data_IF_995680370960
#
_entry.id   IF_995680370960
#
_cell.length_a   1.000
_cell.length_b   1.000
_cell.length_c   1.000
_cell.angle_alpha   90.00
_cell.angle_beta   90.00
_cell.angle_gamma   90.00
#
_symmetry.space_group_name_H-M   'P 1'
#
loop_
_entity.id
_entity.type
_entity.pdbx_description
1 polymer ?
#
# COMPACT_ATOMS: atom_id res chain seq x y z
N UNK A 1 -8.31 -17.68 5.26
CA UNK A 1 -7.25 -16.71 5.26
C UNK A 1 -7.42 -15.65 6.58
N UNK A 2 -5.87 -16.23 6.77
CA UNK A 2 -6.20 -14.92 8.24
C UNK A 2 -6.67 -13.84 7.96
N UNK A 3 -7.14 -13.02 9.16
CA UNK A 3 -7.78 -12.05 9.29
C UNK A 3 -7.22 -10.85 9.37
N UNK A 4 -5.58 -10.76 9.79
CA UNK A 4 -4.86 -9.79 9.70
C UNK A 4 -4.41 -9.86 8.19
N UNK A 5 -4.71 -10.60 7.82
CA UNK A 5 -3.89 -11.06 6.18
C UNK A 5 -4.50 -10.18 5.53
N UNK A 6 -6.19 -10.58 5.51
CA UNK A 6 -7.38 -10.24 4.86
C UNK A 6 -7.32 -8.21 4.98
N UNK A 7 -7.12 -8.25 5.98
CA UNK A 7 -7.42 -6.48 6.38
C UNK A 7 -5.92 -6.01 5.58
N UNK A 8 -4.94 -6.45 5.64
CA UNK A 8 -3.75 -5.58 4.72
C UNK A 8 -3.97 -5.89 3.23
N UNK A 9 -4.17 -6.77 2.96
CA UNK A 9 -5.04 -6.47 1.59
C UNK A 9 -6.14 -5.52 1.27
N UNK A 10 -6.72 -5.21 2.34
CA UNK A 10 -7.79 -4.57 1.90
C UNK A 10 -6.83 -3.28 2.19
N UNK A 11 -6.44 -2.79 2.74
CA UNK A 11 -5.79 -1.81 3.14
C UNK A 11 -5.23 -1.12 1.52
N UNK A 12 -3.93 -2.52 1.36
CA UNK A 12 -3.62 -2.42 0.07
C UNK A 12 -4.31 -1.95 -1.17
N UNK A 13 -5.69 -2.80 -1.46
CA UNK A 13 -6.52 -2.16 -2.16
C UNK A 13 -6.93 -0.68 -2.17
N UNK A 14 -7.28 -0.48 -1.55
CA UNK A 14 -7.80 1.25 -1.01
C UNK A 14 -5.79 2.20 -1.60
N UNK A 15 -4.99 1.39 -0.90
CA UNK A 15 -3.64 3.08 -1.33
C UNK A 15 -4.29 2.29 -2.87
N UNK A 16 -3.63 1.18 -3.41
CA UNK A 16 -3.79 1.11 -5.08
C UNK A 16 -4.48 2.10 -5.65
N UNK A 17 -6.01 2.20 -5.33
CA UNK A 17 -6.84 3.12 -5.57
C UNK A 17 -6.67 4.25 -5.86
N UNK A 18 -5.71 4.83 -4.47
CA UNK A 18 -5.66 6.40 -4.53
C UNK A 18 -4.53 6.50 -5.45
N UNK A 19 -3.38 5.35 -5.41
CA UNK A 19 -2.43 6.04 -6.17
C UNK A 19 -3.08 5.79 -7.90
N UNK A 20 -3.77 5.39 -8.35
CA UNK A 20 -4.71 5.27 -9.23
C UNK A 20 -4.74 6.63 -9.81
N UNK A 21 -6.01 6.85 -8.80
CA UNK A 21 -6.56 8.07 -9.05
C UNK A 21 -5.57 9.56 -8.93
N UNK A 22 -4.13 9.25 -8.33
CA UNK A 22 -2.99 10.20 -8.33
C UNK A 22 -2.46 10.52 -9.86
N UNK A 23 -2.24 9.15 -10.51
CA UNK A 23 -1.90 8.69 -10.97
C UNK A 23 -2.53 9.29 -12.71
N UNK A 24 -4.16 9.74 -12.52
CA UNK A 24 -4.74 9.97 -13.45
C UNK A 24 -4.32 11.71 -13.75
N UNK A 25 -3.84 12.09 -12.99
CA UNK A 25 -3.64 13.56 -12.34
C UNK A 25 -2.60 13.60 -14.01
N UNK A 26 -2.76 14.95 -14.86
CA UNK A 26 -1.86 15.60 -15.93
C UNK A 26 -0.50 15.78 -15.41
N UNK A 27 0.58 15.26 -15.90
CA UNK A 27 1.81 15.16 -15.55
C UNK A 27 2.39 16.42 -15.08
N UNK A 28 1.70 17.47 -15.64
CA UNK A 28 2.38 19.07 -15.24
C UNK A 28 1.87 19.88 -13.44
N UNK A 29 0.17 18.92 -13.92
CA UNK A 29 -0.06 19.36 -12.32
C UNK A 29 0.50 18.59 -11.09
N UNK A 30 1.04 17.01 -11.56
CA UNK A 30 1.61 16.08 -10.30
C UNK A 30 2.94 16.91 -10.31
N UNK A 31 4.07 17.52 -11.31
CA UNK A 31 5.14 17.87 -11.23
C UNK A 31 5.04 19.27 -10.49
N UNK A 32 4.28 19.98 -10.53
CA UNK A 32 3.91 21.59 -9.97
C UNK A 32 3.53 20.92 -8.51
N UNK A 33 2.14 20.37 -8.17
CA UNK A 33 2.10 19.83 -6.77
C UNK A 33 2.73 19.16 -5.71
N UNK A 34 3.42 20.05 -4.73
CA UNK A 34 4.16 19.34 -3.23
C UNK A 34 3.07 18.52 -2.46
N UNK A 35 1.46 18.91 -2.95
CA UNK A 35 0.66 17.83 -2.05
C UNK A 35 0.42 16.63 -2.80
N UNK A 36 0.07 16.62 -4.05
CA UNK A 36 -0.15 15.34 -4.82
C UNK A 36 1.24 14.93 -4.84
N UNK A 37 2.50 15.31 -4.90
CA UNK A 37 3.65 13.98 -4.58
C UNK A 37 3.85 13.60 -3.64
N UNK A 38 3.65 14.59 -2.28
CA UNK A 38 3.67 13.88 -1.01
C UNK A 38 2.32 13.06 -0.46
N UNK A 39 1.71 12.75 -1.17
CA UNK A 39 -0.14 12.26 -1.29
C UNK A 39 0.44 10.58 -1.76
N UNK A 40 1.27 11.02 -3.17
CA UNK A 40 1.82 9.80 -3.65
C UNK A 40 2.91 9.22 -3.21
N UNK A 41 3.73 9.65 -2.67
CA UNK A 41 4.68 9.44 -2.12
C UNK A 41 4.18 8.18 -0.26
N UNK A 42 3.33 9.08 0.41
CA UNK A 42 2.79 8.41 1.50
C UNK A 42 2.21 7.56 1.23
N UNK A 43 1.13 7.21 0.54
CA UNK A 43 0.16 5.74 0.04
C UNK A 43 0.89 4.79 -0.56
N UNK A 44 2.15 5.34 -1.25
CA UNK A 44 2.93 4.29 -1.71
C UNK A 44 4.09 3.05 -0.82
N UNK A 45 4.22 4.40 -0.04
CA UNK A 45 4.73 3.63 1.21
C UNK A 45 3.86 2.70 2.57
N UNK A 46 2.66 3.25 2.34
CA UNK A 46 1.76 2.18 2.67
C UNK A 46 1.16 1.38 2.49
N UNK A 47 1.14 1.15 1.38
CA UNK A 47 1.12 -0.26 0.29
C UNK A 47 2.00 -0.82 0.32
N UNK A 48 3.65 -0.57 0.53
CA UNK A 48 4.59 -1.05 0.85
C UNK A 48 4.89 -1.64 2.24
N UNK A 49 4.32 -1.22 2.88
CA UNK A 49 4.51 -1.44 4.84
C UNK A 49 3.38 -2.64 4.67
N UNK A 50 2.05 -2.74 4.01
CA UNK A 50 0.87 -3.42 4.22
C UNK A 50 1.20 -4.58 3.63
N UNK A 51 2.47 -4.75 2.35
CA UNK A 51 2.85 -5.87 1.72
C UNK A 51 3.70 -6.74 2.67
N UNK A 52 4.40 -5.84 3.22
CA UNK A 52 6.02 -6.07 4.04
C UNK A 52 5.26 -7.00 5.52
N UNK A 53 4.02 -6.24 6.06
CA UNK A 53 3.03 -6.76 6.87
C UNK A 53 2.22 -8.52 6.92
N UNK A 54 2.11 -8.52 5.43
CA UNK A 54 1.58 -10.06 5.38
C UNK A 54 2.77 -10.28 4.92
N UNK A 55 3.93 -10.36 4.38
CA UNK A 55 5.10 -10.91 4.56
C UNK A 55 5.14 -11.88 5.84
N UNK A 56 5.53 -10.77 6.89
CA UNK A 56 5.62 -11.48 8.07
C UNK A 56 4.23 -12.06 8.83
N UNK A 57 3.75 -11.98 8.61
CA UNK A 57 2.18 -13.09 9.10
C UNK A 57 2.85 -14.27 8.27
N UNK A 58 3.04 -14.12 7.16
CA UNK A 58 2.91 -15.35 6.56
C UNK A 58 4.06 -16.35 6.76
N UNK A 59 5.18 -15.93 7.51
CA UNK A 59 6.46 -16.19 7.86
C UNK A 59 6.26 -16.82 8.72
N UNK A 60 5.65 -15.86 10.29
CA UNK A 60 5.37 -16.50 11.35
C UNK A 60 4.32 -17.67 11.17
N UNK A 61 3.19 -17.63 10.66
CA UNK A 61 2.30 -18.73 10.44
C UNK A 61 3.19 -19.85 10.15
N UNK A 62 4.31 -20.42 9.69
CA UNK A 62 5.11 -21.42 8.92
C UNK A 62 6.22 -21.52 9.80
N UNK A 63 6.83 -20.71 10.74
CA UNK A 63 7.40 -20.53 11.96
C UNK A 63 6.59 -21.34 13.11
N UNK A 64 5.61 -21.36 13.19
CA UNK A 64 4.83 -22.37 14.62
C UNK A 64 4.40 -23.54 14.03
N UNK A 65 4.79 -23.73 12.72
CA UNK A 65 4.68 -25.15 12.10
C UNK A 65 5.44 -26.63 12.54
N UNK A 66 7.05 -25.75 12.79
CA UNK A 66 8.04 -26.49 13.27
C UNK A 66 8.02 -27.09 15.03
#
# INVERSE_FOLDING_TARGET
MDEKILEHCKMLNQYECYLREISASPKDQFAGSYLLKGSAERYLQLAIESCINIGYIVDFMNSEHI
#
